data_IF_708934188247
#
_entry.id   IF_708934188247
#
_cell.length_a   1.000
_cell.length_b   1.000
_cell.length_c   1.000
_cell.angle_alpha   90.00
_cell.angle_beta   90.00
_cell.angle_gamma   90.00
#
_symmetry.space_group_name_H-M   'P 1'
#
loop_
_entity.id
_entity.type
_entity.pdbx_description
1 polymer ?
#
# COMPACT_ATOMS: atom_id res chain seq x y z
N UNK A 1 -10.64 20.42 17.07
CA UNK A 1 -10.99 18.73 16.64
C UNK A 1 -9.94 19.22 15.44
N UNK A 2 -9.04 18.26 15.85
CA UNK A 2 -7.84 18.62 14.75
C UNK A 2 -8.04 17.66 13.76
N UNK A 3 -7.90 18.10 12.38
CA UNK A 3 -7.84 16.96 11.04
C UNK A 3 -6.65 16.71 11.10
N UNK A 4 -6.50 15.09 11.34
CA UNK A 4 -5.53 14.40 11.17
C UNK A 4 -4.98 14.39 9.71
N UNK A 5 -3.75 14.46 9.51
CA UNK A 5 -2.94 14.87 8.76
C UNK A 5 -2.92 13.90 7.69
N UNK A 6 -3.50 14.17 6.10
CA UNK A 6 -3.32 12.91 5.21
C UNK A 6 -1.64 13.33 4.68
N UNK A 7 -0.68 12.19 4.84
CA UNK A 7 0.28 12.01 4.14
C UNK A 7 0.36 11.49 2.83
N UNK A 8 0.83 12.06 1.68
CA UNK A 8 0.55 11.15 0.31
C UNK A 8 2.16 11.35 -0.04
N UNK A 9 2.73 10.34 -0.50
CA UNK A 9 3.84 9.98 -1.21
C UNK A 9 4.04 9.38 -2.38
N UNK A 10 5.28 9.70 -3.54
CA UNK A 10 5.66 9.31 -4.48
C UNK A 10 6.72 8.66 -4.36
N UNK A 11 7.09 7.48 -5.32
CA UNK A 11 8.10 6.92 -5.41
C UNK A 11 7.76 6.29 -6.74
N UNK A 12 9.56 6.38 -7.27
CA UNK A 12 9.79 5.96 -8.51
C UNK A 12 10.77 4.97 -8.60
N UNK A 13 10.04 3.91 -9.33
CA UNK A 13 10.90 2.59 -9.14
C UNK A 13 11.27 2.98 -11.44
N UNK A 14 12.61 2.76 -11.61
CA UNK A 14 12.66 2.73 -13.18
C UNK A 14 14.22 1.96 -13.59
N UNK A 15 14.18 1.53 -14.55
CA UNK A 15 15.02 0.57 -15.30
C UNK A 15 15.72 1.36 -16.14
N UNK A 16 17.07 1.42 -15.83
CA UNK A 16 18.43 2.87 -16.56
C UNK A 16 18.61 3.29 -15.71
N UNK A 17 20.55 3.39 -15.59
CA UNK A 17 20.98 4.32 -14.62
C UNK A 17 20.35 5.11 -13.58
N UNK A 18 20.44 4.36 -11.99
CA UNK A 18 19.97 5.11 -11.16
C UNK A 18 21.41 5.70 -10.75
N UNK A 19 21.47 6.90 -11.09
CA UNK A 19 22.52 7.29 -10.05
C UNK A 19 22.13 7.33 -8.42
N UNK A 20 23.01 7.05 -7.79
CA UNK A 20 23.59 6.10 -6.28
C UNK A 20 22.32 6.32 -5.02
N UNK A 21 21.63 5.01 -4.81
CA UNK A 21 20.63 5.26 -3.66
C UNK A 21 20.95 6.09 -2.39
N UNK A 22 20.33 7.31 -2.04
CA UNK A 22 19.70 8.36 -1.00
C UNK A 22 20.14 9.68 -1.71
N UNK A 23 20.11 9.98 -3.01
CA UNK A 23 19.81 11.27 -3.51
C UNK A 23 17.97 11.34 -4.10
N UNK A 24 17.34 12.41 -3.37
CA UNK A 24 16.09 12.67 -3.74
C UNK A 24 16.12 13.11 -5.47
N UNK A 25 17.16 13.10 -6.29
CA UNK A 25 17.40 13.25 -7.28
C UNK A 25 17.23 12.14 -8.56
N UNK A 26 16.59 12.40 -9.15
CA UNK A 26 16.69 11.61 -10.29
C UNK A 26 16.69 11.98 -11.94
N UNK A 27 17.17 11.16 -12.94
CA UNK A 27 17.35 12.07 -13.77
C UNK A 27 16.78 10.60 -14.36
N UNK A 28 15.98 11.53 -15.88
CA UNK A 28 15.27 10.47 -16.73
C UNK A 28 15.22 11.04 -18.18
N UNK A 29 15.28 9.93 -19.32
CA UNK A 29 15.75 10.40 -21.00
C UNK A 29 14.27 10.30 -21.57
N UNK A 30 13.58 11.44 -22.02
CA UNK A 30 12.20 11.07 -22.60
C UNK A 30 12.96 10.34 -23.88
N UNK A 31 13.67 10.55 -24.93
CA UNK A 31 14.44 10.01 -25.85
C UNK A 31 15.84 9.68 -25.84
N UNK A 32 16.17 8.84 -26.69
CA UNK A 32 17.74 8.07 -26.69
C UNK A 32 18.01 9.97 -27.39
N UNK A 33 19.11 10.53 -26.48
CA UNK A 33 19.76 11.24 -27.51
C UNK A 33 19.39 13.15 -26.61
N UNK A 34 17.74 12.73 -26.22
CA UNK A 34 17.66 14.31 -25.29
C UNK A 34 18.41 14.57 -24.21
N UNK A 35 18.52 15.78 -23.29
CA UNK A 35 19.02 16.01 -22.57
C UNK A 35 18.48 15.75 -21.18
N UNK A 36 18.60 15.10 -20.38
CA UNK A 36 18.41 14.03 -19.19
C UNK A 36 17.72 15.35 -18.05
N UNK A 37 16.31 15.05 -18.02
CA UNK A 37 15.03 15.94 -17.31
C UNK A 37 15.01 15.51 -15.70
N UNK A 38 14.97 16.31 -14.84
CA UNK A 38 15.52 16.02 -13.25
C UNK A 38 14.48 15.90 -12.78
N UNK A 39 13.97 14.99 -12.10
CA UNK A 39 12.97 15.11 -11.18
C UNK A 39 13.53 14.77 -9.75
N UNK A 40 12.64 15.15 -8.57
CA UNK A 40 12.48 15.17 -7.53
C UNK A 40 12.29 14.23 -6.56
N UNK A 41 11.92 13.27 -5.63
CA UNK A 41 11.54 11.96 -4.88
C UNK A 41 11.91 12.29 -3.71
N UNK A 42 11.03 11.85 -2.35
CA UNK A 42 11.39 11.44 -0.95
C UNK A 42 12.20 10.41 -1.09
N UNK A 43 12.30 9.70 -1.90
CA UNK A 43 13.10 8.01 -2.03
C UNK A 43 13.08 7.63 -3.27
N UNK A 44 14.36 6.91 -3.33
CA UNK A 44 14.18 6.03 -4.20
C UNK A 44 14.96 4.95 -4.49
N UNK A 45 14.78 3.62 -5.15
CA UNK A 45 15.82 3.04 -5.17
C UNK A 45 15.84 1.71 -6.60
N UNK A 46 17.44 0.98 -6.60
CA UNK A 46 17.57 0.69 -7.88
C UNK A 46 16.81 -0.98 -7.38
N UNK A 47 16.66 -1.61 -6.12
CA UNK A 47 16.83 -2.18 -5.44
C UNK A 47 14.95 -2.99 -5.43
N UNK A 48 14.40 -3.19 -6.91
CA UNK A 48 13.45 -3.60 -6.54
C UNK A 48 12.86 -5.13 -5.25
N UNK A 49 13.94 -5.21 -4.86
CA UNK A 49 13.18 -6.58 -3.77
C UNK A 49 13.35 -5.88 -2.48
N UNK A 50 14.06 -4.97 -2.34
CA UNK A 50 14.01 -4.01 -0.82
C UNK A 50 13.04 -2.63 -0.44
N UNK A 51 12.58 -3.03 -1.88
CA UNK A 51 11.46 -1.47 -2.28
C UNK A 51 10.69 -1.15 -0.65
N UNK A 52 10.39 -1.98 0.26
CA UNK A 52 9.92 -1.47 1.39
C UNK A 52 10.75 -0.79 2.42
N UNK A 53 11.75 -1.53 2.54
CA UNK A 53 12.78 -1.08 3.59
C UNK A 53 13.41 0.24 3.33
N UNK A 54 13.66 0.60 1.90
CA UNK A 54 14.32 1.60 1.41
C UNK A 54 13.59 2.93 1.28
N UNK A 55 12.32 2.78 0.74
CA UNK A 55 11.08 4.16 0.69
C UNK A 55 10.90 4.37 1.87
N UNK A 56 11.10 3.93 3.51
CA UNK A 56 10.52 4.61 4.87
C UNK A 56 9.08 4.09 4.44
N UNK A 57 8.54 3.19 4.41
CA UNK A 57 6.77 2.87 3.95
C UNK A 57 6.27 2.23 5.53
N UNK A 58 7.52 2.12 6.56
CA UNK A 58 7.44 1.79 7.96
C UNK A 58 6.33 2.42 8.73
N UNK A 59 6.78 3.66 8.40
CA UNK A 59 6.66 4.87 9.03
C UNK A 59 5.02 5.00 8.68
N UNK A 60 4.29 5.37 7.63
CA UNK A 60 2.64 5.21 7.78
C UNK A 60 2.26 4.16 8.11
N UNK A 61 2.53 2.51 8.27
CA UNK A 61 1.84 1.97 8.65
C UNK A 61 2.13 2.11 9.92
N UNK A 62 2.98 2.72 10.84
CA UNK A 62 2.84 3.18 12.48
C UNK A 62 2.14 4.13 12.67
N UNK A 63 2.15 5.18 12.08
CA UNK A 63 1.27 6.29 11.85
C UNK A 63 -0.11 5.58 11.09
N UNK A 64 -0.54 4.98 10.79
CA UNK A 64 -2.07 4.36 10.57
C UNK A 64 -2.50 3.76 11.90
N UNK A 65 -1.54 2.62 12.14
CA UNK A 65 -1.95 2.19 13.24
C UNK A 65 -2.05 3.67 15.14
N UNK A 66 -1.06 4.42 14.74
CA UNK A 66 -1.11 5.43 15.75
C UNK A 66 -2.57 6.30 15.88
N UNK A 67 -3.43 5.80 14.58
CA UNK A 67 -4.86 6.77 14.35
C UNK A 67 -4.49 7.80 13.60
N UNK A 68 -3.37 7.76 12.37
CA UNK A 68 -3.15 7.98 11.62
C UNK A 68 -4.19 7.54 9.91
N UNK A 69 -4.62 8.39 8.85
CA UNK A 69 -5.10 7.89 7.79
C UNK A 69 -3.43 8.24 6.98
N UNK A 70 -3.12 6.78 6.30
CA UNK A 70 -2.42 6.40 5.29
C UNK A 70 -2.90 6.11 4.17
N UNK A 71 -2.10 6.64 3.12
CA UNK A 71 -2.45 5.56 1.58
C UNK A 71 -1.42 5.41 1.07
N UNK A 72 -0.80 4.22 0.29
CA UNK A 72 -0.04 3.79 -0.81
C UNK A 72 -0.53 3.95 -1.70
N UNK A 73 -0.04 4.61 -2.55
CA UNK A 73 -0.30 4.19 -4.38
C UNK A 73 1.06 3.22 -4.97
N UNK A 74 0.52 2.17 -5.60
CA UNK A 74 1.78 1.33 -5.98
C UNK A 74 1.41 1.32 -7.43
N UNK A 75 2.51 2.09 -8.05
CA UNK A 75 1.93 2.04 -9.68
C UNK A 75 4.00 2.06 -10.19
N UNK A 76 3.82 1.46 -11.46
CA UNK A 76 4.66 0.66 -12.30
C UNK A 76 4.61 1.10 -13.68
N UNK A 77 5.25 0.99 -14.73
CA UNK A 77 5.50 0.69 -15.86
C UNK A 77 6.22 -0.39 -16.43
N UNK A 78 5.70 -1.02 -17.48
CA UNK A 78 7.00 -1.85 -17.74
C UNK A 78 7.63 -2.91 -16.29
N UNK A 79 6.64 -3.39 -15.50
CA UNK A 79 7.19 -3.83 -13.94
C UNK A 79 7.19 -5.59 -14.45
N UNK A 80 6.43 -5.88 -15.52
CA UNK A 80 6.55 -6.90 -16.12
C UNK A 80 7.83 -7.61 -17.03
N UNK A 81 8.51 -6.72 -17.40
CA UNK A 81 9.63 -6.66 -18.40
C UNK A 81 11.19 -6.55 -17.20
N UNK A 82 10.71 -5.76 -15.58
CA UNK A 82 11.67 -6.28 -14.74
C UNK A 82 12.57 -7.26 -14.34
N UNK A 83 11.58 -8.37 -13.98
CA UNK A 83 11.78 -9.61 -13.73
C UNK A 83 11.97 -10.02 -12.44
N UNK A 84 12.44 -9.10 -11.34
CA UNK A 84 13.22 -8.66 -9.96
C UNK A 84 11.99 -7.82 -9.16
N UNK A 85 10.84 -6.97 -10.02
CA UNK A 85 9.70 -6.68 -8.96
C UNK A 85 8.52 -8.11 -8.52
N UNK A 86 8.73 -8.57 -7.29
CA UNK A 86 7.76 -9.38 -6.86
C UNK A 86 7.02 -8.33 -5.98
N UNK A 87 5.92 -8.38 -6.41
CA UNK A 87 4.44 -7.81 -6.00
C UNK A 87 4.44 -9.15 -4.21
N UNK A 88 4.57 -10.04 -4.55
CA UNK A 88 4.41 -10.91 -3.10
C UNK A 88 5.11 -10.23 -2.18
N UNK A 89 6.44 -10.64 -2.69
CA UNK A 89 7.51 -9.85 -1.52
C UNK A 89 7.02 -8.59 -1.27
N UNK A 90 6.78 -7.81 -1.89
CA UNK A 90 6.30 -6.57 -0.98
C UNK A 90 5.22 -6.46 -0.14
N UNK A 91 4.13 -7.21 -0.61
CA UNK A 91 2.98 -7.29 0.42
C UNK A 91 3.75 -7.94 1.58
N UNK A 92 4.64 -8.88 1.26
CA UNK A 92 4.98 -9.72 2.70
C UNK A 92 5.65 -8.72 3.70
N UNK A 93 6.60 -8.02 2.75
CA UNK A 93 7.04 -6.76 3.78
C UNK A 93 6.32 -5.95 4.43
N UNK A 94 4.84 -5.85 4.19
CA UNK A 94 4.03 -4.63 4.07
C UNK A 94 2.84 -5.48 5.28
N UNK A 95 2.82 -7.07 4.91
CA UNK A 95 2.26 -7.60 6.48
C UNK A 95 2.56 -7.37 7.36
N UNK A 96 4.13 -7.68 7.45
CA UNK A 96 5.28 -8.12 8.24
C UNK A 96 5.46 -6.59 9.22
N UNK A 97 5.18 -5.81 8.95
CA UNK A 97 5.70 -4.16 9.25
C UNK A 97 4.14 -4.30 9.92
N UNK A 98 2.73 -4.36 9.49
CA UNK A 98 1.65 -4.25 10.08
C UNK A 98 1.43 -4.92 11.14
N UNK A 99 1.98 -6.20 11.41
CA UNK A 99 2.27 -7.35 12.46
C UNK A 99 2.58 -7.28 13.47
N UNK A 100 4.09 -6.72 12.99
CA UNK A 100 4.93 -5.91 13.90
C UNK A 100 4.42 -4.77 14.67
N UNK A 101 4.06 -4.05 14.29
CA UNK A 101 3.59 -2.34 14.72
C UNK A 101 2.10 -2.38 15.25
N UNK A 102 0.89 -3.43 14.91
CA UNK A 102 0.17 -3.85 16.14
C UNK A 102 0.53 -4.30 16.96
N UNK A 103 1.49 -5.44 17.29
CA UNK A 103 2.05 -6.08 18.57
C UNK A 103 2.74 -5.12 19.04
N UNK A 104 3.31 -3.92 18.81
CA UNK A 104 4.73 -3.10 19.80
C UNK A 104 3.55 -1.55 19.96
N UNK A 105 2.00 -1.56 19.58
CA UNK A 105 1.65 -0.25 19.62
C UNK A 105 -0.13 -0.69 20.56
N UNK A 106 -0.24 -1.74 20.17
CA UNK A 106 -1.79 -2.30 21.37
C UNK A 106 -2.28 -3.52 20.85
N UNK A 107 -1.65 -4.79 21.47
CA UNK A 107 -1.65 -6.35 21.07
C UNK A 107 -3.39 -6.48 20.89
N UNK A 108 -4.17 -5.71 21.82
CA UNK A 108 -5.85 -6.19 21.90
C UNK A 108 -6.48 -4.99 20.46
N UNK A 109 -5.63 -4.33 19.56
CA UNK A 109 -6.29 -3.57 18.88
C UNK A 109 -6.96 -4.52 17.79
N UNK A 110 -8.55 -4.03 17.75
CA UNK A 110 -9.42 -4.45 16.39
C UNK A 110 -8.85 -3.68 15.23
N UNK A 111 -9.50 -5.00 14.43
CA UNK A 111 -9.01 -4.30 13.22
C UNK A 111 -10.31 -4.88 11.98
N UNK A 112 -10.69 -3.66 11.23
CA UNK A 112 -11.32 -4.44 9.82
C UNK A 112 -10.86 -4.15 8.67
N UNK A 113 -11.33 -4.99 7.66
CA UNK A 113 -10.35 -4.65 5.95
C UNK A 113 -11.58 -5.08 5.46
N UNK A 114 -11.27 -4.11 4.29
CA UNK A 114 -11.95 -4.88 2.87
C UNK A 114 -10.92 -4.84 1.79
N UNK A 115 -10.85 -5.77 1.05
CA UNK A 115 -10.01 -6.32 -0.34
C UNK A 115 -10.44 -6.59 -1.11
N UNK A 116 -10.57 -5.38 -2.35
CA UNK A 116 -10.83 -5.59 -3.80
C UNK A 116 -9.92 -5.64 -4.76
N UNK A 117 -10.88 -6.57 -5.77
CA UNK A 117 -10.24 -6.40 -7.07
C UNK A 117 -10.80 -5.11 -8.21
N UNK A 118 -10.10 -4.62 -8.77
CA UNK A 118 -10.53 -3.43 -9.44
C UNK A 118 -10.59 -3.73 -11.40
N UNK A 119 -11.73 -3.93 -12.35
CA UNK A 119 -11.49 -4.31 -13.39
C UNK A 119 -12.24 -2.94 -14.13
N UNK A 120 -12.01 -2.67 -15.44
CA UNK A 120 -12.59 -1.83 -16.39
C UNK A 120 -14.25 -1.42 -16.03
N UNK A 121 -15.02 -2.58 -15.65
CA UNK A 121 -16.53 -2.12 -15.39
C UNK A 121 -16.92 -3.07 -14.27
N UNK A 122 -15.74 -3.78 -13.03
CA UNK A 122 -16.63 -4.05 -12.12
C UNK A 122 -15.60 -4.55 -10.91
N UNK A 123 -16.24 -4.00 -9.58
CA UNK A 123 -15.21 -4.24 -8.52
C UNK A 123 -15.67 -5.86 -8.13
N UNK A 124 -14.77 -6.56 -7.19
CA UNK A 124 -14.56 -7.86 -7.10
C UNK A 124 -14.28 -7.90 -5.94
N UNK A 125 -15.17 -7.91 -4.82
CA UNK A 125 -14.45 -8.71 -3.39
C UNK A 125 -14.14 -9.92 -3.31
N UNK A 126 -12.77 -9.56 -2.83
CA UNK A 126 -11.87 -10.92 -2.74
C UNK A 126 -12.10 -11.45 -1.57
N UNK A 127 -12.90 -10.98 -0.33
CA UNK A 127 -13.42 -11.79 0.77
C UNK A 127 -14.09 -12.69 0.15
N UNK A 128 -15.38 -12.64 -0.46
CA UNK A 128 -16.70 -12.97 -0.57
C UNK A 128 -16.58 -13.85 -2.11
N UNK A 129 -14.85 -13.56 -3.13
CA UNK A 129 -15.15 -13.77 -4.12
C UNK A 129 -16.53 -13.38 -5.27
N UNK A 130 -17.13 -12.33 -4.95
CA UNK A 130 -18.30 -11.88 -5.75
C UNK A 130 -18.01 -10.18 -6.03
N UNK A 131 -18.67 -9.98 -7.45
CA UNK A 131 -18.79 -8.66 -7.43
C UNK A 131 -19.73 -7.71 -6.61
N UNK A 132 -19.40 -6.50 -6.53
CA UNK A 132 -20.12 -5.71 -5.63
C UNK A 132 -20.89 -4.80 -6.65
N UNK A 133 -22.18 -4.90 -6.37
CA UNK A 133 -23.14 -3.34 -6.91
C UNK A 133 -22.66 -2.56 -6.83
N UNK A 134 -23.11 -1.48 -7.77
CA UNK A 134 -22.90 0.00 -7.44
C UNK A 134 -23.74 0.59 -6.10
N UNK A 135 -24.71 -0.04 -5.86
CA UNK A 135 -25.36 0.57 -4.91
C UNK A 135 -24.75 0.20 -3.40
N UNK A 136 -23.81 -0.42 -3.20
CA UNK A 136 -23.06 -0.86 -2.23
C UNK A 136 -21.94 0.06 -2.04
N UNK A 137 -21.46 0.66 -3.25
CA UNK A 137 -19.88 1.21 -3.17
C UNK A 137 -20.59 2.69 -3.38
N UNK A 138 -21.84 3.08 -3.01
CA UNK A 138 -22.34 4.39 -3.32
C UNK A 138 -21.53 5.45 -1.80
N UNK A 139 -21.38 4.92 -0.76
CA UNK A 139 -20.95 5.47 0.24
C UNK A 139 -19.16 4.96 0.48
N UNK A 140 -18.99 4.39 -0.45
CA UNK A 140 -17.37 3.83 -0.39
C UNK A 140 -17.47 2.78 0.00
N UNK A 141 -16.26 2.13 0.77
CA UNK A 141 -15.71 1.02 1.31
C UNK A 141 -16.34 0.64 2.29
N UNK A 142 -17.08 0.84 3.44
CA UNK A 142 -17.31 1.33 4.62
C UNK A 142 -18.23 -0.51 4.47
N UNK A 143 -19.53 -0.08 3.63
CA UNK A 143 -19.78 -1.55 3.72
C UNK A 143 -19.83 -3.10 2.96
N UNK A 144 -18.36 -2.96 2.99
CA UNK A 144 -17.50 -3.94 2.22
C UNK A 144 -16.06 -4.33 3.41
N UNK A 145 -16.31 -3.81 4.39
CA UNK A 145 -15.58 -4.22 5.65
C UNK A 145 -16.10 -5.16 6.36
N UNK A 146 -14.96 -5.97 6.43
CA UNK A 146 -14.90 -6.88 7.30
C UNK A 146 -14.18 -7.20 8.86
N UNK A 147 -14.91 -7.42 10.05
CA UNK A 147 -13.79 -7.84 11.04
C UNK A 147 -12.95 -8.58 11.47
N UNK A 148 -12.05 -8.75 11.61
CA UNK A 148 -10.38 -9.31 11.73
C UNK A 148 -10.43 -9.95 12.75
N UNK A 149 -11.05 -11.93 12.87
CA UNK A 149 -10.19 -12.62 14.43
C UNK A 149 -9.19 -12.74 14.13
N UNK A 150 -8.78 -12.82 13.26
CA UNK A 150 -7.51 -13.70 12.96
C UNK A 150 -6.32 -12.73 11.91
N UNK A 151 -5.49 -12.07 11.86
CA UNK A 151 -4.38 -11.67 11.07
C UNK A 151 -4.07 -12.60 10.15
N UNK A 152 -3.67 -13.74 10.72
CA UNK A 152 -2.90 -14.62 9.70
C UNK A 152 -4.00 -15.20 8.38
N UNK A 153 -4.92 -14.71 8.64
CA UNK A 153 -6.10 -15.27 7.66
C UNK A 153 -6.18 -14.07 6.46
N UNK A 154 -6.20 -12.83 6.85
CA UNK A 154 -6.05 -11.96 6.33
C UNK A 154 -4.59 -12.04 5.26
N UNK A 155 -3.23 -11.94 5.89
CA UNK A 155 -2.04 -12.22 5.64
C UNK A 155 -2.14 -13.20 4.74
N UNK A 156 -2.63 -13.97 4.76
CA UNK A 156 -2.63 -15.50 3.72
C UNK A 156 -3.37 -14.80 2.52
N UNK A 157 -4.45 -14.33 2.85
CA UNK A 157 -5.46 -13.84 1.60
C UNK A 157 -4.52 -12.86 0.71
N UNK A 158 -3.90 -11.85 1.52
CA UNK A 158 -3.13 -10.94 0.85
C UNK A 158 -1.92 -11.92 0.09
N UNK A 159 -1.25 -12.22 0.43
CA UNK A 159 -0.25 -13.27 0.14
C UNK A 159 -0.29 -14.87 -0.74
N UNK A 160 -1.48 -14.92 -1.11
CA UNK A 160 -2.41 -15.20 -2.44
C UNK A 160 -2.27 -14.55 -2.98
N UNK A 161 -2.31 -13.23 -3.73
CA UNK A 161 -2.21 -12.45 -4.20
C UNK A 161 -3.24 -12.22 -5.35
N UNK A 162 -3.45 -11.19 -6.08
CA UNK A 162 -4.46 -10.65 -6.98
C UNK A 162 -4.07 -10.52 -8.25
N UNK A 163 -4.34 -10.85 -8.95
CA UNK A 163 -4.24 -10.61 -10.71
C UNK A 163 -4.93 -9.45 -11.60
N UNK A 164 -5.70 -8.67 -10.36
CA UNK A 164 -6.17 -7.34 -10.95
C UNK A 164 -5.43 -6.50 -10.06
N UNK A 165 -5.59 -5.20 -11.07
CA UNK A 165 -5.66 -3.59 -10.02
C UNK A 165 -6.23 -4.06 -8.65
N UNK A 166 -5.59 -4.01 -7.17
CA UNK A 166 -6.97 -3.77 -6.14
C UNK A 166 -6.13 -2.66 -5.25
N UNK A 167 -7.64 -2.75 -4.67
CA UNK A 167 -7.43 -2.07 -3.37
C UNK A 167 -7.82 -2.63 -1.56
N UNK A 168 -7.00 -2.82 -1.18
CA UNK A 168 -6.99 -3.22 0.57
C UNK A 168 -7.05 -1.67 1.10
N UNK A 169 -8.30 -1.91 2.46
CA UNK A 169 -8.45 -0.79 3.24
C UNK A 169 -8.24 -1.96 4.31
N UNK A 170 -7.60 -1.21 5.41
CA UNK A 170 -7.47 -1.84 6.84
C UNK A 170 -7.79 -0.14 7.98
N UNK A 171 -8.68 -0.83 8.83
CA UNK A 171 -9.19 0.11 9.65
C UNK A 171 -8.41 -0.41 10.96
N UNK A 172 -7.93 0.10 11.80
CA UNK A 172 -7.40 0.30 13.48
C UNK A 172 -8.48 0.95 13.97
N UNK A 173 -8.66 -0.16 15.52
CA UNK A 173 -9.36 0.56 16.37
C UNK A 173 -8.44 0.29 18.15
N UNK A 174 -7.81 1.13 18.65
CA UNK A 174 -7.34 0.51 20.22
C UNK A 174 -8.22 1.87 20.97
N UNK A 175 -8.34 1.18 21.86
CA UNK A 175 -9.51 1.36 23.07
C UNK A 175 -8.94 1.72 24.47
N UNK A 176 -7.47 1.54 24.14
CA UNK A 176 -6.50 1.49 25.35
C UNK A 176 -5.70 2.90 25.66
N UNK A 177 -5.57 3.40 26.59
CA UNK A 177 -5.05 4.52 26.88
C UNK A 177 -5.42 6.01 26.62
N UNK A 178 -5.72 6.42 25.00
CA UNK A 178 -6.46 7.02 24.27
C UNK A 178 -7.07 5.91 23.12
N UNK A 179 -8.15 6.33 22.91
CA UNK A 179 -8.97 5.93 21.88
C UNK A 179 -8.19 6.41 20.33
N UNK A 180 -7.70 5.45 19.57
CA UNK A 180 -7.26 5.78 18.44
C UNK A 180 -8.62 5.22 16.56
N UNK A 181 -8.22 5.80 16.17
CA UNK A 181 -9.09 5.31 15.09
C UNK A 181 -8.44 5.48 13.90
N UNK A 182 -7.12 4.56 12.93
CA UNK A 182 -6.47 4.78 11.88
C UNK A 182 -6.84 4.09 11.08
N UNK A 183 -6.22 4.41 9.81
CA UNK A 183 -6.11 3.99 8.31
C UNK A 183 -5.64 3.67 7.89
N UNK A 184 -5.38 3.15 7.33
CA UNK A 184 -4.23 2.32 5.84
C UNK A 184 -5.05 1.57 5.09
N UNK A 185 -4.55 2.12 3.60
CA UNK A 185 -5.53 1.90 2.01
C UNK A 185 -4.17 1.64 1.40
N UNK A 186 -3.64 0.84 0.88
CA UNK A 186 -2.74 0.01 0.00
C UNK A 186 -3.66 0.05 -1.27
N UNK A 187 -3.28 0.79 -2.46
CA UNK A 187 -3.80 0.41 -4.14
C UNK A 187 -2.71 0.19 -5.13
N UNK A 188 -2.96 -0.65 -5.36
CA UNK A 188 -2.19 -1.25 -6.46
C UNK A 188 -3.02 -1.22 -7.68
N UNK A 189 -2.36 -0.62 -8.47
CA UNK A 189 -2.58 -0.11 -10.17
C UNK A 189 -2.35 -1.30 -10.88
N UNK A 190 -1.98 -1.79 -10.86
CA UNK A 190 -1.26 -2.92 -11.75
C UNK A 190 -0.63 -2.53 -13.06
N UNK A 191 -0.38 -1.62 -13.63
CA UNK A 191 0.23 -1.03 -14.97
C UNK A 191 1.75 -1.11 -14.91
#
# INVERSE_FOLDING_TARGET
MQLQNTKVYVGLVGDQTIAQPGDTTKYFLNKAGAEAERIFVDGCTGDTKNLFAQSGLQSYVQHAIQGGTSALFLSGTGIARMGDYDRKSFMSDLCQAINQSMSQYDPDMSMTYAFIGVTDSKVVDFHRDRTVTADRLAHGLGGLQHEVEDWDMVEEKVLQGATLPFVLSLHFESLRDMPTNGHLCVVDMNI
#
